data_IF_259712419249
#
_entry.id   IF_259712419249
#
_cell.length_a   1.000
_cell.length_b   1.000
_cell.length_c   1.000
_cell.angle_alpha   90.00
_cell.angle_beta   90.00
_cell.angle_gamma   90.00
#
_symmetry.space_group_name_H-M   'P 1'
#
loop_
_entity.id
_entity.type
_entity.pdbx_description
1 polymer ?
#
# COMPACT_ATOMS: atom_id res chain seq x y z
N UNK A 1 3.90 6.35 -31.53
CA UNK A 1 3.72 5.02 -32.05
C UNK A 1 4.77 4.40 -31.74
N UNK A 2 4.81 3.31 -31.00
CA UNK A 2 6.13 2.43 -31.04
C UNK A 2 6.20 1.49 -31.93
N UNK A 3 5.37 1.45 -32.95
CA UNK A 3 5.65 0.08 -34.42
C UNK A 3 5.11 -1.41 -33.69
N UNK A 4 4.97 -1.63 -32.77
CA UNK A 4 4.64 -3.28 -32.22
C UNK A 4 3.40 -3.01 -31.42
N UNK A 5 2.37 -3.54 -31.04
CA UNK A 5 1.39 -4.19 -30.18
C UNK A 5 2.08 -4.44 -28.48
N UNK A 6 1.47 -3.50 -28.20
CA UNK A 6 1.90 -4.20 -26.11
C UNK A 6 1.05 -4.69 -25.13
N UNK A 7 -0.05 -4.20 -25.41
CA UNK A 7 -1.37 -4.63 -24.90
C UNK A 7 -2.13 -5.29 -26.08
N UNK A 8 -2.83 -6.94 -25.50
CA UNK A 8 -4.06 -7.64 -25.92
C UNK A 8 -5.36 -7.25 -25.46
N UNK A 9 -6.33 -6.40 -25.87
CA UNK A 9 -7.47 -6.87 -25.26
C UNK A 9 -8.06 -8.48 -25.49
N UNK A 10 -9.07 -9.40 -24.79
CA UNK A 10 -9.59 -9.81 -24.88
C UNK A 10 -10.71 -9.66 -23.81
N UNK A 11 -11.78 -11.04 -24.62
CA UNK A 11 -12.80 -11.06 -23.33
C UNK A 11 -12.53 -11.37 -22.15
N UNK A 12 -11.49 -12.08 -21.24
CA UNK A 12 -11.01 -11.93 -19.96
C UNK A 12 -10.12 -10.90 -19.80
N UNK A 13 -10.43 -9.71 -20.30
CA UNK A 13 -9.56 -8.33 -19.70
C UNK A 13 -8.61 -7.84 -20.88
N UNK A 14 -6.96 -7.10 -20.24
CA UNK A 14 -6.28 -6.94 -20.95
C UNK A 14 -4.74 -7.55 -20.24
N UNK A 15 -3.96 -8.05 -21.37
CA UNK A 15 -2.53 -8.48 -21.14
C UNK A 15 -1.85 -7.92 -21.89
N UNK A 16 -0.38 -7.98 -21.18
CA UNK A 16 1.19 -7.71 -22.21
C UNK A 16 0.93 -8.53 -22.85
N UNK A 17 1.64 -8.29 -23.93
CA UNK A 17 2.47 -8.87 -25.34
C UNK A 17 3.91 -9.50 -24.17
N UNK A 18 4.55 -10.41 -24.60
CA UNK A 18 5.95 -10.72 -24.45
C UNK A 18 6.88 -9.44 -24.50
N UNK A 19 6.33 -8.59 -26.09
CA UNK A 19 7.39 -7.08 -26.07
C UNK A 19 6.91 -5.87 -25.31
N UNK A 20 5.59 -6.35 -24.51
CA UNK A 20 5.19 -5.22 -23.88
C UNK A 20 5.85 -5.64 -22.38
N UNK A 21 5.64 -6.67 -21.90
CA UNK A 21 6.49 -7.43 -20.71
C UNK A 21 7.97 -6.66 -20.23
N UNK A 22 8.40 -6.62 -22.01
CA UNK A 22 10.19 -6.53 -21.77
C UNK A 22 10.19 -5.02 -21.86
N UNK A 23 9.27 -4.08 -21.99
CA UNK A 23 9.47 -2.67 -22.01
C UNK A 23 8.34 -1.94 -20.65
N UNK A 24 7.68 -2.76 -19.93
CA UNK A 24 7.18 -2.57 -19.11
C UNK A 24 7.98 -1.76 -18.28
N UNK A 25 9.26 -2.12 -17.48
CA UNK A 25 9.80 -1.76 -16.42
C UNK A 25 10.83 -0.57 -17.06
N UNK A 26 10.84 -0.58 -18.27
CA UNK A 26 11.63 0.72 -18.44
C UNK A 26 10.62 1.77 -18.63
N UNK A 27 9.16 1.43 -18.97
CA UNK A 27 8.29 2.42 -19.10
C UNK A 27 7.93 3.51 -17.69
N UNK A 28 8.04 2.40 -16.66
CA UNK A 28 7.99 2.83 -15.20
C UNK A 28 9.66 3.63 -15.05
N UNK A 29 10.63 3.32 -14.94
CA UNK A 29 11.78 3.76 -14.80
C UNK A 29 11.92 5.33 -15.70
N UNK A 30 11.28 5.37 -16.67
CA UNK A 30 11.16 6.92 -17.63
C UNK A 30 9.52 7.57 -16.51
N UNK A 31 8.79 7.12 -16.02
CA UNK A 31 7.78 7.42 -15.44
C UNK A 31 8.31 7.88 -13.98
N UNK A 32 9.17 7.45 -13.80
CA UNK A 32 9.74 7.45 -11.87
C UNK A 32 10.67 8.38 -12.06
N UNK A 33 11.26 8.78 -13.34
CA UNK A 33 12.29 10.23 -13.52
C UNK A 33 11.57 11.27 -14.08
N UNK A 34 10.80 11.25 -14.80
CA UNK A 34 9.72 12.00 -15.18
C UNK A 34 8.91 13.21 -13.69
N UNK A 35 8.51 11.78 -12.92
CA UNK A 35 7.92 12.87 -11.56
C UNK A 35 9.36 12.95 -10.89
N UNK A 36 10.39 12.53 -10.97
CA UNK A 36 11.32 13.34 -10.11
C UNK A 36 11.85 14.63 -10.76
N UNK A 37 11.86 14.42 -12.36
CA UNK A 37 12.13 15.76 -12.51
C UNK A 37 11.31 17.09 -12.36
N UNK A 38 9.45 16.43 -12.96
CA UNK A 38 8.62 17.34 -12.34
C UNK A 38 8.96 18.05 -11.13
N UNK A 39 9.19 17.43 -10.18
CA UNK A 39 9.49 17.49 -8.80
C UNK A 39 10.35 18.54 -8.52
N UNK A 40 11.67 18.42 -8.86
CA UNK A 40 12.59 19.39 -8.82
C UNK A 40 12.58 20.36 -9.43
N UNK A 41 12.41 20.60 -10.39
CA UNK A 41 11.59 22.02 -11.16
C UNK A 41 10.26 22.43 -10.45
N UNK A 42 8.91 21.59 -9.83
CA UNK A 42 8.90 22.26 -8.82
C UNK A 42 9.39 22.86 -7.14
N UNK A 43 10.05 21.96 -6.93
CA UNK A 43 11.29 22.78 -5.91
C UNK A 43 11.78 24.25 -6.24
N UNK A 44 12.66 23.75 -7.03
CA UNK A 44 13.09 25.25 -8.21
C UNK A 44 12.44 26.70 -7.55
N UNK A 45 10.91 26.34 -7.72
CA UNK A 45 9.52 27.84 -8.73
C UNK A 45 9.30 27.91 -7.85
N UNK A 46 8.96 27.05 -6.82
CA UNK A 46 8.02 27.14 -5.30
C UNK A 46 8.95 28.18 -4.41
N UNK A 47 10.36 28.06 -4.25
CA UNK A 47 11.16 28.21 -3.30
C UNK A 47 10.63 27.67 -1.95
N UNK A 48 9.79 26.22 -2.13
CA UNK A 48 9.73 25.37 -0.99
C UNK A 48 10.68 24.71 -0.34
N UNK A 49 11.14 24.75 0.20
CA UNK A 49 12.29 24.25 0.63
C UNK A 49 11.81 23.20 1.97
N UNK A 50 10.68 23.47 3.02
CA UNK A 50 9.94 22.90 3.42
C UNK A 50 8.54 21.75 2.88
N UNK A 51 8.89 20.76 2.51
CA UNK A 51 7.43 20.36 1.94
C UNK A 51 7.96 18.80 2.68
N UNK A 52 7.20 18.18 3.27
CA UNK A 52 7.22 16.85 3.67
C UNK A 52 6.34 15.86 2.57
N UNK A 53 6.38 14.72 1.57
CA UNK A 53 6.03 13.84 0.90
C UNK A 53 5.33 12.57 1.83
N UNK A 54 4.51 12.43 2.50
CA UNK A 54 3.69 11.38 2.62
C UNK A 54 3.26 10.36 2.37
N UNK A 55 3.53 8.62 1.88
CA UNK A 55 2.37 7.97 1.61
C UNK A 55 1.77 7.07 3.11
N UNK A 56 0.81 6.78 2.75
CA UNK A 56 0.13 5.93 3.16
C UNK A 56 -1.32 5.07 2.88
N UNK A 57 -1.83 3.95 3.15
CA UNK A 57 -2.90 3.44 2.67
C UNK A 57 -4.39 4.05 3.28
N UNK A 58 -5.45 3.82 2.18
CA UNK A 58 -6.55 4.61 3.18
C UNK A 58 -6.60 4.83 4.22
N UNK A 59 -6.62 3.70 5.27
CA UNK A 59 -7.24 3.38 6.60
C UNK A 59 -6.27 4.51 6.98
N UNK A 60 -4.82 4.70 7.43
CA UNK A 60 -4.10 5.25 8.16
C UNK A 60 -4.06 7.01 7.69
N UNK A 61 -4.24 7.45 6.51
CA UNK A 61 -4.47 8.70 5.56
C UNK A 61 -5.49 9.14 5.82
N UNK A 62 -7.00 8.51 6.26
CA UNK A 62 -8.18 8.57 6.82
C UNK A 62 -8.44 9.25 8.17
N UNK A 63 -7.90 8.08 8.76
CA UNK A 63 -8.25 8.27 10.63
C UNK A 63 -7.04 8.77 10.95
N UNK A 64 -5.62 8.50 10.77
CA UNK A 64 -4.55 9.06 11.87
C UNK A 64 -3.71 9.91 11.16
N UNK A 65 -3.91 10.53 10.12
CA UNK A 65 -2.76 11.65 9.32
C UNK A 65 -3.52 12.91 9.53
N UNK A 66 -4.82 12.73 9.54
CA UNK A 66 -5.65 14.42 9.94
C UNK A 66 -4.83 14.75 10.72
N UNK A 67 -5.70 14.19 12.38
CA UNK A 67 -4.76 14.98 13.62
C UNK A 67 -3.32 15.35 13.58
N UNK A 68 -2.58 14.38 13.38
CA UNK A 68 -1.30 13.82 13.54
C UNK A 68 -0.61 15.61 12.40
N UNK A 69 -1.32 15.91 11.04
CA UNK A 69 -1.09 17.05 10.21
C UNK A 69 -1.77 18.26 10.99
N UNK A 70 -2.63 18.11 11.63
CA UNK A 70 -3.63 19.75 12.38
C UNK A 70 -2.29 19.68 13.64
N UNK A 71 -1.77 18.92 13.91
CA UNK A 71 -0.58 19.00 15.17
C UNK A 71 0.75 19.69 14.54
N UNK A 72 1.26 18.68 13.58
CA UNK A 72 2.23 19.13 13.05
C UNK A 72 2.40 20.75 12.21
N UNK A 73 1.31 21.21 11.46
CA UNK A 73 1.44 22.01 11.23
C UNK A 73 1.59 23.31 11.99
N UNK A 74 1.08 22.89 13.22
CA UNK A 74 0.47 24.20 14.66
C UNK A 74 2.04 24.61 14.91
N UNK A 75 3.19 23.62 14.73
CA UNK A 75 4.78 23.57 15.20
C UNK A 75 5.26 23.86 13.95
N UNK A 76 4.93 23.47 12.45
CA UNK A 76 5.55 23.97 11.82
C UNK A 76 4.67 24.63 10.88
N UNK A 77 4.24 25.59 10.60
CA UNK A 77 3.07 26.31 10.01
C UNK A 77 3.77 26.68 8.67
N UNK A 78 5.44 26.57 8.03
CA UNK A 78 5.74 27.15 6.96
C UNK A 78 6.07 25.94 5.91
N UNK A 79 5.93 24.49 6.80
CA UNK A 79 6.10 23.54 6.10
C UNK A 79 4.74 22.79 5.42
N UNK A 80 5.12 22.10 4.29
CA UNK A 80 3.76 21.82 3.35
C UNK A 80 4.12 20.21 3.54
N UNK A 81 2.72 19.49 4.15
CA UNK A 81 2.88 18.29 4.03
C UNK A 81 1.73 17.70 2.59
N UNK A 82 2.55 16.52 1.75
CA UNK A 82 1.22 16.17 0.67
C UNK A 82 1.70 14.80 0.93
N UNK A 83 0.07 14.32 0.86
CA UNK A 83 -0.36 13.02 1.11
C UNK A 83 -0.64 12.13 -0.14
N UNK A 84 -0.12 11.46 -0.54
CA UNK A 84 0.02 10.11 -1.55
C UNK A 84 -0.64 9.13 -0.86
N UNK A 85 -1.92 8.37 -1.60
CA UNK A 85 -2.61 7.45 -0.69
C UNK A 85 -2.14 6.21 -2.07
N UNK A 86 -2.45 4.76 -1.72
CA UNK A 86 -2.12 3.64 -2.45
C UNK A 86 -1.90 2.22 -1.65
N UNK A 87 -2.00 1.43 -2.04
CA UNK A 87 -2.08 0.25 -1.96
C UNK A 87 -0.88 -0.09 -1.00
N UNK A 88 -0.54 -1.17 -0.21
CA UNK A 88 0.43 -1.54 0.50
C UNK A 88 1.67 -1.52 0.04
N UNK A 89 1.58 -2.36 -1.88
CA UNK A 89 3.08 -2.35 -1.92
C UNK A 89 2.90 -1.04 -2.94
N UNK A 90 2.56 -0.52 -3.28
CA UNK A 90 2.56 1.65 -3.78
C UNK A 90 3.20 1.77 -2.58
N UNK A 91 2.87 2.19 -1.21
CA UNK A 91 3.74 2.61 -0.29
C UNK A 91 4.96 2.53 -0.45
N UNK A 92 5.36 1.29 -0.38
CA UNK A 92 6.35 1.19 -0.03
C UNK A 92 7.30 1.22 -1.51
N UNK A 93 6.99 1.01 -2.80
CA UNK A 93 7.85 1.32 -3.62
C UNK A 93 7.90 2.75 -4.06
N UNK A 94 7.02 3.73 -3.47
CA UNK A 94 7.05 5.14 -3.75
C UNK A 94 8.59 5.55 -2.37
N UNK A 95 8.59 5.24 -1.40
CA UNK A 95 9.65 4.89 -0.72
C UNK A 95 10.65 4.85 -1.09
N UNK A 96 10.96 3.29 -1.89
CA UNK A 96 12.33 3.17 -2.18
C UNK A 96 12.53 3.60 -3.46
N UNK A 97 11.34 4.50 -3.96
CA UNK A 97 12.02 5.48 -5.47
C UNK A 97 12.17 6.31 -5.35
N UNK A 98 12.49 6.79 -3.98
CA UNK A 98 12.24 8.54 -3.40
C UNK A 98 11.39 9.81 -3.41
N UNK A 99 9.94 8.93 -4.51
CA UNK A 99 8.76 9.28 -4.69
C UNK A 99 8.28 10.16 -3.20
N UNK A 100 8.36 9.65 -2.01
CA UNK A 100 8.03 10.35 -1.06
C UNK A 100 9.24 10.04 0.05
N UNK A 101 9.01 10.76 0.80
CA UNK A 101 9.88 10.71 1.93
C UNK A 101 9.73 9.94 3.54
N UNK A 102 8.79 9.96 3.33
CA UNK A 102 8.71 8.96 4.35
C UNK A 102 7.15 8.05 4.22
N UNK A 103 6.30 6.91 4.59
CA UNK A 103 5.05 6.12 4.71
C UNK A 103 5.40 5.72 6.08
N UNK A 104 3.66 5.57 6.45
CA UNK A 104 3.04 4.58 7.38
C UNK A 104 2.39 3.61 6.47
N UNK A 105 3.58 2.73 6.91
CA UNK A 105 2.98 1.00 6.95
C UNK A 105 3.13 0.41 7.78
N UNK A 106 2.66 -1.01 7.17
CA UNK A 106 3.07 -2.26 8.25
C UNK A 106 4.83 -2.89 8.31
N UNK A 107 5.56 -3.36 9.47
CA UNK A 107 6.70 -3.01 8.74
C UNK A 107 6.69 -4.49 8.18
N UNK A 108 7.64 -4.42 7.00
CA UNK A 108 7.94 -5.76 6.21
C UNK A 108 9.87 -5.35 5.84
N UNK A 109 10.28 -6.86 5.65
CA UNK A 109 11.73 -6.99 5.05
C UNK A 109 12.05 -6.21 3.85
N UNK A 110 12.30 -4.94 4.21
CA UNK A 110 12.61 -3.74 3.13
C UNK A 110 14.06 -2.91 3.84
N UNK A 111 14.58 -1.94 2.82
CA UNK A 111 16.27 -1.54 3.36
C UNK A 111 15.53 -0.35 3.23
N UNK A 112 14.78 -0.15 4.38
CA UNK A 112 13.98 0.96 4.65
C UNK A 112 14.22 1.09 6.94
N UNK A 113 14.17 2.32 7.06
CA UNK A 113 14.63 2.74 8.63
C UNK A 113 13.09 2.67 9.34
N UNK A 114 13.06 2.18 10.16
CA UNK A 114 11.66 1.92 10.76
C UNK A 114 11.63 2.58 12.39
N UNK A 115 10.74 3.31 12.16
CA UNK A 115 10.08 3.94 13.60
C UNK A 115 8.58 2.63 14.10
N UNK A 116 8.48 2.68 15.19
CA UNK A 116 7.45 1.75 15.86
C UNK A 116 6.54 2.72 16.12
N UNK A 117 5.52 2.81 15.72
CA UNK A 117 4.46 3.71 16.42
C UNK A 117 3.39 3.33 17.53
N UNK A 118 2.99 1.61 16.84
CA UNK A 118 1.67 1.19 17.75
C UNK A 118 1.40 -0.13 16.69
N UNK A 119 0.98 -1.12 17.96
CA UNK A 119 0.06 -2.17 17.28
C UNK A 119 -0.70 -2.05 16.28
N UNK A 120 -1.11 -2.75 15.82
CA UNK A 120 -2.67 -2.63 14.71
C UNK A 120 -3.33 -4.38 14.86
N UNK A 121 -4.39 -4.24 15.26
CA UNK A 121 -5.01 -5.88 15.43
C UNK A 121 -5.73 -6.04 14.24
N UNK A 122 -5.56 -7.43 14.05
CA UNK A 122 -5.89 -8.33 12.86
C UNK A 122 -7.15 -8.24 13.20
N UNK A 123 -8.45 -7.92 13.05
CA UNK A 123 -9.64 -8.94 12.94
C UNK A 123 -10.49 -9.44 12.50
N UNK A 124 -11.18 -10.43 12.42
CA UNK A 124 -12.34 -11.02 11.98
C UNK A 124 -13.82 -10.85 11.63
N UNK A 125 -13.55 -10.60 10.81
CA UNK A 125 -15.73 -10.49 10.38
C UNK A 125 -16.44 -11.50 9.75
N UNK A 126 -16.69 -11.85 11.08
CA UNK A 126 -17.77 -13.23 10.80
C UNK A 126 -19.33 -12.70 10.91
N UNK A 127 -19.94 -13.65 10.29
CA UNK A 127 -21.22 -13.73 10.49
C UNK A 127 -22.12 -13.89 11.78
N UNK A 128 -23.06 -13.28 11.88
CA UNK A 128 -23.76 -13.19 13.65
C UNK A 128 -23.81 -14.91 14.00
N UNK A 129 -24.16 -15.82 13.34
CA UNK A 129 -24.13 -17.17 13.71
C UNK A 129 -22.69 -17.90 14.27
N UNK A 130 -21.63 -16.71 14.08
CA UNK A 130 -20.13 -17.61 14.77
C UNK A 130 -20.13 -16.56 16.05
N UNK A 131 -20.94 -15.65 16.25
CA UNK A 131 -20.43 -15.07 17.04
C UNK A 131 -21.01 -15.53 18.66
N UNK A 132 -19.49 -16.18 19.08
CA UNK A 132 -19.43 -16.89 21.10
C UNK A 132 -19.46 -16.05 21.70
N UNK A 133 -19.42 -14.91 21.56
CA UNK A 133 -19.37 -13.73 22.88
C UNK A 133 -18.37 -13.26 23.46
N UNK A 134 -16.92 -13.82 22.71
CA UNK A 134 -15.64 -14.10 23.23
C UNK A 134 -15.23 -12.97 22.67
N UNK A 135 -13.80 -12.18 23.03
CA UNK A 135 -13.18 -11.61 23.12
C UNK A 135 -12.17 -11.67 21.27
N UNK A 136 -12.12 -13.10 21.24
CA UNK A 136 -11.12 -13.26 20.49
C UNK A 136 -11.81 -14.47 20.00
N UNK A 137 -11.47 -14.64 18.22
CA UNK A 137 -11.87 -15.69 17.38
C UNK A 137 -10.53 -16.72 17.77
N UNK A 138 -10.97 -18.09 17.77
CA UNK A 138 -9.52 -18.60 17.33
C UNK A 138 -9.27 -18.82 15.44
N UNK A 139 -8.20 -18.62 14.98
CA UNK A 139 -7.58 -18.55 13.89
C UNK A 139 -7.69 -20.07 13.37
N UNK A 140 -7.64 -20.92 14.39
CA UNK A 140 -7.57 -22.81 13.69
C UNK A 140 -8.98 -22.29 13.76
N UNK A 141 -10.15 -21.87 13.71
CA UNK A 141 -11.55 -22.21 13.33
C UNK A 141 -11.59 -22.06 11.87
N UNK A 142 -10.53 -21.34 11.46
CA UNK A 142 -10.83 -21.07 9.97
C UNK A 142 -10.62 -22.00 9.21
N UNK A 143 -9.58 -23.29 9.79
CA UNK A 143 -9.21 -23.82 8.95
C UNK A 143 -10.55 -24.87 8.03
N UNK A 144 -9.93 -24.68 6.45
CA UNK A 144 -11.45 -25.64 5.70
C UNK A 144 -12.45 -24.54 5.45
N UNK A 145 -12.38 -23.54 6.46
CA UNK A 145 -13.81 -22.62 6.12
C UNK A 145 -13.51 -22.10 4.55
N UNK A 146 -15.01 -21.57 4.26
CA UNK A 146 -15.17 -20.15 3.29
C UNK A 146 -14.14 -18.84 4.14
N UNK A 147 -13.73 -18.13 2.93
CA UNK A 147 -12.80 -17.31 3.43
C UNK A 147 -12.96 -15.99 2.58
N UNK A 148 -13.25 -15.00 3.02
CA UNK A 148 -13.30 -13.64 1.85
C UNK A 148 -11.54 -13.12 1.86
N UNK A 149 -10.28 -13.22 1.24
CA UNK A 149 -9.12 -12.51 1.46
C UNK A 149 -8.94 -11.05 1.09
N UNK A 150 -8.92 -10.12 1.65
CA UNK A 150 -8.86 -9.06 1.54
C UNK A 150 -7.57 -8.31 0.51
N UNK A 151 -7.69 -7.61 -0.60
CA UNK A 151 -6.59 -7.71 -1.45
C UNK A 151 -5.82 -6.18 -1.11
N UNK A 152 -5.07 -6.00 -2.12
CA UNK A 152 -4.17 -4.33 -1.85
C UNK A 152 -3.05 -4.55 -1.16
N UNK A 153 -2.66 -5.78 -0.71
CA UNK A 153 -1.37 -5.92 0.02
C UNK A 153 -1.26 -6.33 1.35
N UNK A 154 -3.06 -6.00 1.81
CA UNK A 154 -3.22 -6.97 3.86
C UNK A 154 -3.39 -8.63 3.50
N UNK A 155 -3.06 -8.93 2.28
CA UNK A 155 -3.42 -10.34 2.23
C UNK A 155 -1.76 -11.06 2.81
N UNK A 156 -0.58 -9.92 2.57
CA UNK A 156 0.37 -10.77 3.16
C UNK A 156 0.34 -11.23 4.77
N UNK A 157 -0.18 -10.14 5.21
CA UNK A 157 -0.07 -10.27 7.02
C UNK A 157 -0.84 -11.80 7.54
N UNK A 158 -2.13 -11.48 7.18
CA UNK A 158 -3.25 -12.17 6.94
C UNK A 158 -2.39 -14.11 6.89
N UNK A 159 -1.89 -14.26 5.42
CA UNK A 159 -1.21 -15.34 5.06
C UNK A 159 -0.26 -15.70 5.88
N UNK A 160 0.76 -14.80 6.63
CA UNK A 160 1.66 -14.91 7.16
C UNK A 160 0.74 -15.77 9.11
N UNK A 161 -0.42 -14.92 9.08
CA UNK A 161 -1.27 -15.87 10.51
C UNK A 161 -1.46 -16.64 10.13
N UNK A 162 -2.64 -17.38 8.83
CA UNK A 162 -2.49 -18.31 8.94
C UNK A 162 -1.41 -19.20 8.62
N UNK A 163 -0.48 -19.18 7.95
CA UNK A 163 0.69 -19.94 7.48
C UNK A 163 1.30 -20.20 9.00
N UNK A 164 1.54 -19.19 10.25
CA UNK A 164 2.27 -19.67 11.41
C UNK A 164 1.35 -20.49 12.41
N UNK A 165 0.06 -20.66 11.82
CA UNK A 165 -1.00 -21.48 12.87
C UNK A 165 -1.13 -23.00 12.32
N UNK A 166 -0.83 -23.06 10.86
CA UNK A 166 -0.91 -24.17 9.98
C UNK A 166 -2.36 -24.24 9.61
N UNK A 167 -3.06 -23.16 9.38
CA UNK A 167 -4.22 -22.99 9.20
C UNK A 167 -4.49 -22.50 7.56
N UNK A 168 -5.76 -23.57 6.78
CA UNK A 168 -5.56 -23.08 5.51
C UNK A 168 -7.62 -23.18 5.16
N UNK A 169 -7.40 -22.14 4.80
CA UNK A 169 -9.38 -21.80 4.64
C UNK A 169 -9.47 -22.04 3.46
N UNK A 170 -10.57 -22.15 2.98
CA UNK A 170 -10.88 -21.88 1.12
C UNK A 170 -11.17 -20.55 0.91
N UNK A 171 -10.37 -19.90 0.06
CA UNK A 171 -10.33 -19.01 -0.30
C UNK A 171 -11.61 -19.03 -1.70
N UNK A 172 -12.70 -18.31 -1.51
CA UNK A 172 -13.51 -17.82 -2.30
C UNK A 172 -13.80 -16.82 -3.80
N UNK A 173 -12.72 -15.64 -2.81
CA UNK A 173 -13.38 -14.15 -3.44
C UNK A 173 -11.61 -13.15 -3.09
N UNK A 174 -11.07 -12.69 -3.91
CA UNK A 174 -9.82 -11.75 -2.90
C UNK A 174 -11.15 -10.41 -3.61
N UNK A 175 -10.82 -8.91 -3.22
CA UNK A 175 -10.97 -7.89 -3.18
C UNK A 175 -10.62 -6.53 -3.06
#
# INVERSE_FOLDING_TARGET
DIGFTVLLRGRSGVRLTPAGQRILPLVRDCLTSTAALEREISLINTHKEDSVRVAAYESIARHWLPEIIQQFRREHPDVTVDIQMGSVDEVYRWVLEDRVDMCFASRQDAPLEWTFLRDDELLAILPPEYDSGETAFPVEAFNGQEFLMPSMGFDKDILRVLNEHGVTPLIRTTQ
#
